data_IF_382687856594
#
_entry.id   IF_382687856594
#
_cell.length_a   1.000
_cell.length_b   1.000
_cell.length_c   1.000
_cell.angle_alpha   90.00
_cell.angle_beta   90.00
_cell.angle_gamma   90.00
#
_symmetry.space_group_name_H-M   'P 1'
#
loop_
_entity.id
_entity.type
_entity.pdbx_description
1 polymer ?
#
# COMPACT_ATOMS: atom_id res chain seq x y z
N UNK A 1 -17.70 -46.47 -28.81
CA UNK A 1 -18.06 -45.25 -28.11
C UNK A 1 -17.17 -45.07 -26.42
N UNK A 2 -16.22 -44.40 -26.58
CA UNK A 2 -15.77 -43.82 -25.37
C UNK A 2 -16.16 -42.30 -25.71
N UNK A 3 -16.50 -41.93 -23.73
CA UNK A 3 -16.69 -41.39 -23.12
C UNK A 3 -15.48 -40.94 -23.16
N UNK A 4 -14.56 -39.38 -22.96
CA UNK A 4 -13.98 -38.60 -22.63
C UNK A 4 -14.44 -38.41 -21.39
N UNK A 5 -13.30 -38.24 -20.16
CA UNK A 5 -13.36 -37.83 -18.55
C UNK A 5 -13.45 -36.19 -18.79
N UNK A 6 -14.62 -35.64 -18.19
CA UNK A 6 -14.70 -34.68 -18.24
C UNK A 6 -13.66 -33.85 -17.41
N UNK A 7 -13.41 -32.31 -17.75
CA UNK A 7 -12.56 -31.61 -17.46
C UNK A 7 -12.62 -31.28 -15.74
N UNK A 8 -11.61 -31.50 -14.77
CA UNK A 8 -11.93 -31.62 -13.24
C UNK A 8 -12.33 -29.88 -13.29
N UNK A 9 -13.85 -29.53 -12.42
CA UNK A 9 -14.26 -28.28 -11.82
C UNK A 9 -13.64 -27.56 -11.31
N UNK A 10 -12.99 -26.15 -11.35
CA UNK A 10 -12.80 -24.93 -11.19
C UNK A 10 -13.01 -24.75 -9.81
N UNK A 11 -11.82 -24.56 -8.70
CA UNK A 11 -12.05 -24.41 -7.25
C UNK A 11 -13.22 -23.52 -6.59
N UNK A 12 -14.03 -24.64 -6.16
CA UNK A 12 -15.07 -24.28 -5.65
C UNK A 12 -15.36 -24.11 -4.03
N UNK A 13 -14.10 -24.87 -3.21
CA UNK A 13 -14.21 -25.24 -2.26
C UNK A 13 -12.94 -24.49 -1.17
N UNK A 14 -12.27 -23.32 -1.02
CA UNK A 14 -11.79 -22.83 -0.36
C UNK A 14 -12.40 -22.33 0.86
N UNK A 15 -13.48 -22.40 0.58
CA UNK A 15 -14.76 -21.88 1.52
C UNK A 15 -15.19 -22.56 3.21
N UNK A 16 -14.59 -23.90 2.92
CA UNK A 16 -15.23 -24.07 4.25
C UNK A 16 -13.77 -24.73 5.17
N UNK A 17 -13.36 -23.70 6.03
CA UNK A 17 -12.84 -23.66 6.95
C UNK A 17 -13.74 -24.59 7.95
N UNK A 18 -13.18 -25.26 8.82
CA UNK A 18 -14.51 -26.07 9.79
C UNK A 18 -14.82 -24.98 10.76
N UNK A 19 -14.71 -23.78 10.85
CA UNK A 19 -14.37 -22.39 11.69
C UNK A 19 -15.72 -21.89 11.27
N UNK A 20 -16.03 -22.01 10.00
CA UNK A 20 -17.84 -20.93 9.45
C UNK A 20 -19.34 -21.35 9.51
N UNK A 21 -18.93 -22.98 10.34
CA UNK A 21 -20.81 -23.63 10.60
C UNK A 21 -21.47 -22.13 11.52
N UNK A 22 -22.48 -21.71 10.57
CA UNK A 22 -23.24 -20.51 10.76
C UNK A 22 -24.73 -21.24 11.17
N UNK A 23 -24.23 -21.90 13.01
CA UNK A 23 -25.63 -22.56 13.37
C UNK A 23 -26.82 -21.25 14.28
N UNK A 24 -27.60 -21.43 13.88
CA UNK A 24 -28.56 -20.53 14.62
C UNK A 24 -29.25 -20.94 15.84
N UNK A 25 -29.09 -20.35 16.99
CA UNK A 25 -29.53 -20.84 18.47
C UNK A 25 -28.56 -21.97 19.11
N UNK A 26 -27.12 -21.32 19.93
CA UNK A 26 -26.42 -21.76 20.63
C UNK A 26 -25.13 -20.60 20.47
N UNK A 27 -24.92 -19.80 19.67
CA UNK A 27 -24.04 -19.42 18.55
C UNK A 27 -23.23 -18.21 19.87
N UNK A 28 -23.52 -18.21 21.26
CA UNK A 28 -22.92 -17.06 21.32
C UNK A 28 -22.16 -17.61 22.56
N UNK A 29 -22.06 -18.75 23.06
CA UNK A 29 -20.88 -20.00 23.97
C UNK A 29 -20.08 -20.47 23.08
N UNK A 30 -20.58 -20.97 22.33
CA UNK A 30 -19.39 -21.30 20.85
C UNK A 30 -18.55 -20.19 20.27
N UNK A 31 -18.94 -19.23 19.88
CA UNK A 31 -18.08 -18.13 19.30
C UNK A 31 -17.43 -17.63 20.26
N UNK A 32 -17.82 -17.36 21.73
CA UNK A 32 -16.49 -17.06 22.55
C UNK A 32 -15.65 -18.03 23.21
N UNK A 33 -15.82 -19.15 23.12
CA UNK A 33 -14.93 -20.54 22.71
C UNK A 33 -14.00 -20.84 21.51
N UNK A 34 -14.25 -20.05 20.33
CA UNK A 34 -13.52 -20.99 19.68
C UNK A 34 -12.70 -19.15 18.88
N UNK A 35 -13.32 -18.03 19.42
CA UNK A 35 -12.14 -16.76 19.74
C UNK A 35 -11.34 -17.16 20.71
N UNK A 36 -11.93 -17.94 21.92
CA UNK A 36 -10.46 -17.77 22.68
C UNK A 36 -9.81 -19.00 22.24
N UNK A 37 -9.75 -19.68 21.51
CA UNK A 37 -9.08 -20.91 21.02
C UNK A 37 -7.83 -19.84 19.56
N UNK A 38 -8.61 -19.41 19.03
CA UNK A 38 -7.43 -18.50 17.73
C UNK A 38 -6.79 -17.54 18.52
N UNK A 39 -7.20 -16.78 19.65
CA UNK A 39 -6.68 -15.70 20.60
C UNK A 39 -5.01 -17.12 20.95
N UNK A 40 -5.08 -18.08 21.92
CA UNK A 40 -3.94 -18.36 22.27
C UNK A 40 -3.44 -19.05 20.99
N UNK A 41 -3.91 -19.32 19.97
CA UNK A 41 -3.18 -19.93 18.76
C UNK A 41 -2.32 -18.44 18.18
N UNK A 42 -2.72 -17.62 18.01
CA UNK A 42 -2.36 -16.56 17.46
C UNK A 42 -0.95 -15.37 18.46
N UNK A 43 -1.44 -16.37 19.76
CA UNK A 43 -0.36 -15.97 20.98
C UNK A 43 0.87 -16.90 20.89
N UNK A 44 0.62 -18.00 20.96
CA UNK A 44 1.71 -19.13 20.38
C UNK A 44 2.94 -18.95 18.74
N UNK A 45 1.57 -18.36 17.99
CA UNK A 45 2.43 -18.09 16.54
C UNK A 45 3.09 -16.52 16.96
N UNK A 46 2.69 -15.70 17.62
CA UNK A 46 3.39 -14.43 17.74
C UNK A 46 4.83 -15.05 18.87
N UNK A 47 4.95 -15.97 19.55
CA UNK A 47 5.82 -16.18 20.33
C UNK A 47 7.04 -16.74 19.40
N UNK A 48 6.23 -17.95 18.77
CA UNK A 48 7.39 -18.17 17.41
C UNK A 48 8.14 -17.44 16.54
N UNK A 49 7.41 -16.33 16.56
CA UNK A 49 7.78 -15.18 15.50
C UNK A 49 8.87 -14.44 16.20
N UNK A 50 8.88 -13.84 17.16
CA UNK A 50 10.10 -13.21 18.09
C UNK A 50 10.93 -14.66 18.34
N UNK A 51 10.53 -15.19 18.93
CA UNK A 51 11.96 -16.39 18.83
C UNK A 51 12.75 -16.91 17.55
N UNK A 52 12.08 -16.70 16.72
CA UNK A 52 12.97 -17.54 15.19
C UNK A 52 13.19 -16.04 14.66
N UNK A 53 12.98 -15.09 14.96
CA UNK A 53 13.45 -13.37 14.07
C UNK A 53 13.36 -14.02 12.63
N UNK A 54 13.74 -12.60 12.04
CA UNK A 54 13.76 -12.73 10.39
C UNK A 54 12.27 -13.39 9.62
N UNK A 55 12.85 -14.55 8.70
CA UNK A 55 11.47 -15.22 8.09
C UNK A 55 10.44 -15.58 8.79
N UNK A 56 10.42 -15.98 10.16
CA UNK A 56 9.46 -15.93 11.11
C UNK A 56 8.48 -14.69 11.66
N UNK A 57 9.30 -13.57 11.77
CA UNK A 57 8.37 -12.26 11.63
C UNK A 57 8.06 -11.59 10.56
N UNK A 58 8.84 -11.91 9.85
CA UNK A 58 7.73 -11.08 7.87
C UNK A 58 7.08 -12.18 7.97
N UNK A 59 6.72 -13.48 8.12
CA UNK A 59 5.72 -14.24 7.99
C UNK A 59 4.51 -14.09 8.82
N UNK A 60 4.64 -13.68 10.00
CA UNK A 60 3.75 -12.72 10.94
C UNK A 60 3.01 -11.73 10.45
N UNK A 61 4.21 -11.20 9.77
CA UNK A 61 3.45 -9.62 8.98
C UNK A 61 2.33 -9.77 7.94
N UNK A 62 2.60 -11.13 7.41
CA UNK A 62 2.32 -11.28 6.52
C UNK A 62 0.33 -11.74 6.44
N UNK A 63 0.84 -12.71 7.37
CA UNK A 63 -0.50 -13.19 7.85
C UNK A 63 -1.17 -12.34 8.50
N UNK A 64 -0.72 -11.34 9.36
CA UNK A 64 -1.41 -10.13 9.90
C UNK A 64 -1.99 -9.26 8.86
N UNK A 65 -1.57 -9.53 7.75
CA UNK A 65 -2.15 -8.36 6.47
C UNK A 65 -2.85 -9.29 5.52
N UNK A 66 -3.07 -10.45 5.94
CA UNK A 66 -4.20 -11.31 4.62
C UNK A 66 -5.70 -11.06 5.79
N UNK A 67 -6.68 -10.56 4.62
CA UNK A 67 -7.87 -10.49 5.16
C UNK A 67 -8.99 -11.78 5.67
N UNK A 68 -8.46 -12.84 5.25
CA UNK A 68 -9.10 -13.93 5.60
C UNK A 68 -8.78 -14.27 6.30
N UNK A 69 -7.54 -14.03 7.36
CA UNK A 69 -7.13 -14.70 8.63
C UNK A 69 -8.20 -14.46 9.86
N UNK A 70 -8.50 -14.78 10.85
CA UNK A 70 -9.23 -14.11 11.69
C UNK A 70 -8.73 -12.88 12.45
N UNK A 71 -9.59 -12.04 12.91
CA UNK A 71 -9.23 -10.40 13.34
C UNK A 71 -8.27 -11.32 14.90
N UNK A 72 -8.36 -12.26 15.29
CA UNK A 72 -7.50 -12.56 17.20
C UNK A 72 -6.36 -12.53 16.32
N UNK A 73 -5.67 -13.28 14.97
CA UNK A 73 -4.21 -12.93 14.46
C UNK A 73 -3.58 -11.73 13.78
N UNK A 74 -4.79 -11.32 13.41
CA UNK A 74 -4.71 -9.90 12.68
C UNK A 74 -4.20 -9.15 13.89
N UNK A 75 -4.79 -8.97 14.76
CA UNK A 75 -4.56 -8.00 16.04
C UNK A 75 -3.58 -8.25 16.87
N UNK A 76 -3.13 -9.57 16.94
CA UNK A 76 -1.99 -10.20 17.80
C UNK A 76 -0.58 -9.63 17.09
N UNK A 77 -0.40 -10.14 15.62
CA UNK A 77 0.64 -9.89 14.86
C UNK A 77 1.31 -8.80 14.39
N UNK A 78 -0.26 -7.78 14.46
CA UNK A 78 0.27 -6.72 13.91
C UNK A 78 1.33 -6.00 14.89
N UNK A 79 1.38 -6.29 15.84
CA UNK A 79 2.72 -5.49 17.02
C UNK A 79 4.49 -6.10 16.24
N UNK A 80 4.30 -7.04 15.50
CA UNK A 80 5.69 -7.47 14.91
C UNK A 80 6.14 -6.70 13.58
N UNK A 81 5.46 -5.56 13.43
CA UNK A 81 5.11 -4.35 12.38
C UNK A 81 6.39 -3.25 12.90
N UNK A 82 6.25 -2.87 13.79
CA UNK A 82 6.99 -1.80 15.01
C UNK A 82 8.01 -2.14 15.79
N UNK A 83 8.61 -3.86 16.52
CA UNK A 83 9.23 -4.38 17.31
C UNK A 83 10.17 -5.23 16.63
N UNK A 84 11.69 -4.74 16.07
CA UNK A 84 12.73 -5.64 16.24
C UNK A 84 13.31 -5.59 17.11
N UNK A 85 13.85 -6.26 17.41
CA UNK A 85 14.82 -6.34 18.06
C UNK A 85 16.42 -6.35 17.65
N UNK A 86 17.24 -5.21 17.83
CA UNK A 86 18.66 -5.25 16.89
C UNK A 86 19.64 -6.12 17.12
N UNK A 87 20.62 -6.57 16.19
CA UNK A 87 21.92 -7.42 16.73
C UNK A 87 22.67 -6.36 17.46
N UNK A 88 23.65 -7.12 17.66
CA UNK A 88 24.82 -6.38 18.34
C UNK A 88 25.81 -6.01 17.51
N UNK A 89 26.04 -4.22 17.45
CA UNK A 89 27.09 -3.58 16.81
C UNK A 89 28.41 -4.13 15.96
N UNK A 90 28.72 -5.08 16.74
CA UNK A 90 29.88 -6.40 16.24
C UNK A 90 29.92 -6.95 15.45
N UNK A 91 28.56 -7.62 15.04
CA UNK A 91 28.33 -8.18 14.39
C UNK A 91 27.53 -7.80 12.72
N UNK A 92 26.91 -6.33 13.16
CA UNK A 92 26.55 -5.36 11.93
C UNK A 92 28.00 -5.11 11.51
N UNK A 93 29.02 -4.56 12.16
CA UNK A 93 30.05 -4.10 11.41
C UNK A 93 30.85 -5.31 11.15
N UNK A 94 30.77 -6.45 11.05
CA UNK A 94 31.62 -7.67 10.52
C UNK A 94 30.52 -7.42 9.21
N UNK A 95 29.38 -7.51 9.09
CA UNK A 95 28.69 -7.50 7.31
C UNK A 95 28.45 -6.12 6.83
N UNK A 96 29.14 -5.21 7.20
CA UNK A 96 29.53 -3.79 6.49
C UNK A 96 30.91 -4.11 6.22
N UNK A 97 31.99 -4.19 7.27
CA UNK A 97 33.14 -4.52 6.24
C UNK A 97 33.87 -5.57 5.65
N UNK A 98 32.95 -6.70 5.62
CA UNK A 98 32.82 -7.65 4.81
C UNK A 98 32.37 -7.46 3.29
N UNK A 99 31.31 -6.61 3.04
CA UNK A 99 30.63 -6.12 2.18
C UNK A 99 31.06 -5.13 1.17
N UNK A 100 31.38 -4.01 2.12
CA UNK A 100 32.46 -3.04 1.69
C UNK A 100 34.29 -2.91 1.65
N UNK A 101 34.59 -4.21 1.65
CA UNK A 101 35.89 -4.39 1.41
C UNK A 101 37.16 -3.54 2.66
N UNK A 102 36.91 -2.83 3.25
CA UNK A 102 37.14 -1.76 3.85
C UNK A 102 36.81 -2.08 5.42
N UNK A 103 38.30 -1.57 6.11
CA UNK A 103 37.65 -1.38 8.12
C UNK A 103 36.75 -0.44 7.80
N UNK A 104 35.65 -0.22 8.98
CA UNK A 104 34.85 0.60 9.16
C UNK A 104 35.56 2.09 9.13
N UNK A 105 36.55 2.36 9.75
CA UNK A 105 37.09 3.73 10.20
C UNK A 105 37.71 4.29 8.69
N UNK A 106 37.91 3.72 7.64
CA UNK A 106 38.53 3.69 6.52
C UNK A 106 37.60 4.17 6.03
N UNK A 107 36.14 4.15 6.46
CA UNK A 107 35.37 4.31 5.54
C UNK A 107 34.05 5.48 6.20
N UNK A 108 34.10 5.44 7.53
CA UNK A 108 33.31 6.48 7.85
C UNK A 108 34.19 7.44 9.63
N UNK A 109 33.95 8.44 9.35
CA UNK A 109 34.45 9.29 10.00
C UNK A 109 33.97 8.95 11.45
N UNK A 110 32.69 9.26 11.80
CA UNK A 110 32.15 8.48 13.18
C UNK A 110 30.89 7.82 12.04
N UNK A 111 30.64 6.63 13.41
CA UNK A 111 29.54 5.46 13.14
C UNK A 111 28.81 5.21 14.53
N UNK A 112 27.48 5.61 14.01
CA UNK A 112 26.41 5.49 15.70
C UNK A 112 26.42 4.11 15.84
N UNK A 113 26.67 3.62 17.13
CA UNK A 113 26.90 1.90 17.82
C UNK A 113 25.56 1.58 17.69
N UNK A 114 24.53 2.43 18.02
CA UNK A 114 23.45 2.41 18.42
C UNK A 114 22.26 2.56 17.01
N UNK A 115 21.43 1.54 16.57
CA UNK A 115 21.05 1.66 15.37
C UNK A 115 19.57 2.87 15.53
N UNK A 116 19.38 3.65 14.70
CA UNK A 116 18.29 4.39 15.02
C UNK A 116 17.03 3.98 14.32
N UNK A 117 17.27 2.86 13.76
CA UNK A 117 15.93 1.56 13.58
C UNK A 117 15.85 0.36 13.44
N UNK A 118 15.19 -0.62 13.75
CA UNK A 118 15.34 -2.04 13.78
C UNK A 118 14.48 -2.27 12.88
N UNK A 119 14.11 -3.09 12.01
CA UNK A 119 13.62 -3.79 10.78
C UNK A 119 13.25 -5.48 11.01
N UNK A 120 12.49 -5.97 10.32
CA UNK A 120 12.46 -7.40 10.48
C UNK A 120 13.87 -8.03 10.06
N UNK A 121 14.55 -7.40 8.93
CA UNK A 121 15.51 -8.38 8.53
C UNK A 121 16.83 -6.80 8.65
N UNK A 122 16.77 -5.98 8.80
CA UNK A 122 17.98 -5.26 8.66
C UNK A 122 17.58 -4.00 10.36
N UNK A 123 18.82 -3.47 10.51
CA UNK A 123 18.94 -2.18 11.29
C UNK A 123 19.15 -0.78 10.50
N UNK A 124 19.25 0.32 10.44
CA UNK A 124 19.56 1.40 10.51
C UNK A 124 20.87 2.08 10.98
N UNK A 125 21.80 2.60 10.39
CA UNK A 125 22.70 3.01 11.55
C UNK A 125 22.65 4.45 11.23
N UNK A 126 23.08 5.57 11.76
CA UNK A 126 24.03 6.89 11.34
C UNK A 126 24.99 6.70 11.14
N UNK A 127 26.01 7.53 10.46
CA UNK A 127 27.33 8.15 9.84
C UNK A 127 27.32 8.78 9.25
N UNK A 128 28.59 8.91 9.65
CA UNK A 128 28.99 10.18 8.94
C UNK A 128 30.30 10.06 7.98
N UNK A 129 30.57 10.11 6.82
CA UNK A 129 31.55 9.86 5.61
C UNK A 129 32.59 11.17 5.95
N UNK A 130 34.14 10.08 5.48
CA UNK A 130 35.19 11.23 5.42
C UNK A 130 35.06 12.30 5.07
N UNK A 131 33.95 13.17 4.04
CA UNK A 131 33.60 14.28 3.40
C UNK A 131 32.99 14.80 4.15
N UNK A 132 32.74 14.68 5.29
CA UNK A 132 31.80 15.23 6.15
C UNK A 132 29.96 15.20 5.89
N UNK A 133 29.90 14.59 4.98
CA UNK A 133 28.28 13.77 4.68
C UNK A 133 27.66 13.01 5.68
N UNK A 134 26.50 13.35 5.89
CA UNK A 134 25.96 12.46 7.20
C UNK A 134 25.10 11.32 6.03
N UNK A 135 25.40 10.04 6.62
CA UNK A 135 24.69 8.87 5.90
C UNK A 135 23.60 7.75 6.69
N UNK A 136 22.94 7.96 6.07
CA UNK A 136 21.79 6.81 6.73
C UNK A 136 22.27 5.36 6.68
N UNK A 137 22.78 4.41 7.22
CA UNK A 137 22.91 3.03 6.31
C UNK A 137 22.69 2.10 7.05
N UNK A 138 21.80 1.40 6.43
CA UNK A 138 21.35 -0.07 6.20
C UNK A 138 21.46 -1.43 6.17
N UNK A 139 21.20 -1.89 7.25
CA UNK A 139 22.59 -3.16 7.27
C UNK A 139 21.66 -4.61 7.38
N UNK A 140 22.29 -5.56 6.48
CA UNK A 140 20.91 -6.36 6.91
C UNK A 140 21.77 -7.10 7.91
N UNK A 141 20.63 -8.17 8.54
CA UNK A 141 20.78 -9.40 9.52
C UNK A 141 22.08 -10.10 9.44
N UNK A 142 23.17 -10.74 9.44
CA UNK A 142 24.26 -11.65 9.63
C UNK A 142 23.92 -13.02 9.01
N UNK A 143 24.20 -13.71 8.18
CA UNK A 143 23.71 -14.84 7.75
C UNK A 143 22.13 -14.71 7.85
N UNK A 144 21.18 -14.13 7.54
CA UNK A 144 19.94 -13.67 6.83
C UNK A 144 19.30 -14.25 5.97
N UNK A 145 20.12 -14.79 4.45
CA UNK A 145 20.03 -15.10 3.44
C UNK A 145 19.93 -16.41 3.40
N UNK A 146 20.86 -17.19 4.08
CA UNK A 146 20.79 -18.61 4.51
C UNK A 146 20.11 -18.98 5.36
N UNK A 147 19.94 -18.27 6.22
CA UNK A 147 18.76 -18.79 7.55
C UNK A 147 17.42 -18.88 6.61
N UNK A 148 16.91 -17.73 5.93
CA UNK A 148 15.72 -17.75 5.44
C UNK A 148 15.90 -18.78 4.37
N UNK A 149 16.55 -19.41 3.50
CA UNK A 149 17.05 -20.39 2.71
C UNK A 149 16.35 -22.01 3.65
N UNK A 150 16.74 -21.70 4.45
CA UNK A 150 16.66 -23.11 5.47
C UNK A 150 15.14 -23.02 5.81
N UNK A 151 14.81 -21.84 6.54
CA UNK A 151 13.21 -21.76 6.86
C UNK A 151 12.39 -21.85 5.89
N UNK A 152 12.56 -21.56 4.59
CA UNK A 152 11.79 -21.57 3.75
C UNK A 152 11.58 -23.44 3.14
N UNK A 153 12.50 -23.86 2.94
CA UNK A 153 12.71 -25.02 2.54
C UNK A 153 11.91 -26.28 4.14
N UNK A 154 12.45 -26.09 4.89
CA UNK A 154 11.44 -26.22 6.01
C UNK A 154 10.30 -26.59 5.87
N UNK A 155 9.89 -25.10 5.55
CA UNK A 155 8.22 -24.64 5.67
C UNK A 155 7.58 -25.53 4.54
N UNK A 156 8.34 -25.35 3.57
CA UNK A 156 8.21 -26.42 2.26
C UNK A 156 7.72 -27.82 2.13
N UNK A 157 8.67 -28.36 3.20
CA UNK A 157 8.50 -29.80 3.58
C UNK A 157 7.95 -29.77 4.12
N UNK A 158 7.28 -29.22 5.99
CA UNK A 158 5.86 -29.11 6.55
C UNK A 158 4.43 -29.02 5.47
N UNK A 159 4.60 -28.18 5.17
CA UNK A 159 3.55 -28.21 3.58
C UNK A 159 3.44 -29.25 3.05
N UNK A 160 3.87 -29.86 2.69
CA UNK A 160 3.76 -31.11 1.79
C UNK A 160 3.10 -32.06 2.68
N UNK A 161 3.76 -32.27 4.17
CA UNK A 161 2.91 -33.25 4.98
C UNK A 161 2.07 -32.81 5.51
N UNK A 162 1.78 -31.78 5.68
CA UNK A 162 0.53 -31.23 6.27
C UNK A 162 -0.66 -31.63 4.86
N UNK A 163 -0.31 -30.97 3.45
CA UNK A 163 -1.21 -31.34 2.39
C UNK A 163 -1.55 -33.25 2.52
N UNK A 164 -0.79 -33.82 2.30
CA UNK A 164 -0.89 -35.22 2.36
C UNK A 164 -2.20 -35.58 3.87
N UNK A 165 -2.24 -35.11 5.16
CA UNK A 165 -3.08 -35.40 5.90
C UNK A 165 -4.38 -34.71 5.97
N UNK A 166 -4.12 -33.37 4.79
CA UNK A 166 -5.55 -32.19 4.49
C UNK A 166 -5.37 -31.53 3.55
N UNK A 167 -5.43 -32.39 2.30
CA UNK A 167 -5.90 -32.27 0.87
C UNK A 167 -6.32 -30.79 0.50
N UNK A 168 -7.32 -30.56 1.27
CA UNK A 168 -7.94 -29.08 0.97
C UNK A 168 -6.91 -28.05 1.16
N UNK A 169 -5.68 -28.10 1.67
CA UNK A 169 -4.92 -27.28 2.58
C UNK A 169 -3.93 -26.87 1.05
N UNK A 170 -3.51 -26.40 0.36
CA UNK A 170 -2.66 -26.16 -0.71
C UNK A 170 -1.70 -24.75 -0.16
N UNK A 171 -1.03 -24.91 1.22
CA UNK A 171 0.06 -23.70 1.23
C UNK A 171 1.39 -23.43 0.51
N UNK A 172 1.69 -24.33 -0.57
CA UNK A 172 2.56 -24.61 -1.25
C UNK A 172 3.10 -22.82 -2.22
N UNK A 173 1.20 -22.29 -2.76
CA UNK A 173 1.31 -21.53 -3.52
C UNK A 173 1.74 -20.42 -2.74
N UNK A 174 1.13 -20.21 -1.20
CA UNK A 174 1.36 -18.53 -0.84
C UNK A 174 2.92 -18.67 -0.11
N UNK A 175 3.22 -20.01 0.18
CA UNK A 175 5.19 -20.01 0.44
C UNK A 175 5.62 -19.88 -0.99
N UNK A 176 5.36 -19.95 -2.17
CA UNK A 176 6.00 -19.66 -2.87
C UNK A 176 6.06 -18.18 -3.47
N UNK A 177 5.50 -17.40 -3.40
CA UNK A 177 5.14 -16.06 -3.28
C UNK A 177 5.92 -15.72 -2.53
N UNK A 178 5.09 -15.75 -1.03
CA UNK A 178 6.25 -15.40 0.14
C UNK A 178 7.75 -15.83 -0.08
N UNK A 179 8.14 -16.48 -0.57
CA UNK A 179 9.61 -16.93 -0.70
C UNK A 179 9.96 -15.94 -2.10
N UNK A 180 9.14 -15.38 -3.65
CA UNK A 180 9.57 -14.42 -4.32
C UNK A 180 9.46 -12.97 -3.84
N UNK A 181 8.79 -12.76 -2.80
CA UNK A 181 8.78 -11.62 -2.26
C UNK A 181 9.80 -11.23 -1.21
N UNK A 182 10.17 -11.87 -0.27
CA UNK A 182 11.12 -12.47 0.50
C UNK A 182 12.86 -12.33 -0.48
N UNK A 183 12.57 -13.17 -1.84
CA UNK A 183 14.15 -13.08 -2.39
C UNK A 183 14.44 -11.28 -2.92
N UNK A 184 13.26 -10.84 -3.04
CA UNK A 184 13.51 -9.05 -3.34
C UNK A 184 13.92 -8.00 -2.32
N UNK A 185 13.18 -8.64 -1.21
CA UNK A 185 13.58 -7.61 0.03
C UNK A 185 14.76 -7.50 0.44
N UNK A 186 15.52 -8.94 0.02
CA UNK A 186 16.80 -9.24 0.80
C UNK A 186 18.31 -9.18 -0.23
N UNK A 187 17.88 -7.99 -1.27
CA UNK A 187 18.74 -7.73 -2.41
C UNK A 187 18.59 -5.98 -2.22
N UNK A 188 19.17 -5.39 -1.66
CA UNK A 188 19.31 -3.92 -1.54
C UNK A 188 19.50 -3.49 -3.04
N UNK A 189 20.53 -3.68 -3.51
CA UNK A 189 20.87 -3.37 -4.32
C UNK A 189 19.36 -2.69 -5.98
N UNK A 190 18.67 -3.84 -5.23
CA UNK A 190 17.03 -3.25 -6.09
C UNK A 190 16.48 -2.33 -5.35
N UNK A 191 16.51 -2.12 -4.39
CA UNK A 191 16.25 -1.01 -3.04
C UNK A 191 16.80 0.54 -3.56
N UNK A 192 17.96 -0.02 -4.41
CA UNK A 192 18.71 1.18 -4.09
C UNK A 192 17.88 2.03 -5.84
N UNK A 193 18.14 1.01 -6.92
CA UNK A 193 17.73 0.88 -8.02
C UNK A 193 16.11 1.77 -7.84
N UNK A 194 15.15 1.33 -6.97
CA UNK A 194 13.83 1.73 -7.38
C UNK A 194 14.18 3.20 -6.59
N UNK A 195 15.20 3.63 -5.54
CA UNK A 195 15.07 5.00 -5.25
C UNK A 195 15.57 5.96 -5.86
N UNK A 196 16.40 5.29 -6.99
CA UNK A 196 17.04 6.18 -7.85
C UNK A 196 15.84 6.62 -9.10
N UNK A 197 14.68 5.55 -9.12
CA UNK A 197 13.84 5.85 -10.31
C UNK A 197 12.70 6.66 -9.52
N UNK A 198 12.17 6.69 -8.75
CA UNK A 198 11.62 7.17 -7.88
C UNK A 198 11.82 8.96 -7.60
N UNK A 199 13.28 8.83 -7.29
CA UNK A 199 13.65 10.20 -7.93
C UNK A 199 13.80 11.16 -8.88
N UNK A 200 14.17 10.40 -10.19
CA UNK A 200 14.10 10.23 -10.97
C UNK A 200 12.80 10.85 -11.88
N UNK A 201 11.73 10.16 -11.33
CA UNK A 201 9.98 10.31 -11.64
C UNK A 201 9.98 11.80 -10.72
N UNK A 202 10.12 12.33 -9.65
CA UNK A 202 9.72 13.41 -8.70
C UNK A 202 11.06 14.50 -9.10
N UNK A 203 11.74 14.64 -9.89
CA UNK A 203 12.81 15.49 -10.22
C UNK A 203 12.53 17.21 -9.96
N UNK A 204 11.12 17.29 -10.73
CA UNK A 204 10.66 18.59 -10.33
C UNK A 204 9.51 18.97 -9.51
N UNK A 205 9.38 17.39 -8.84
CA UNK A 205 8.62 18.27 -7.42
C UNK A 205 9.39 18.61 -6.52
N UNK A 206 9.18 19.64 -6.08
CA UNK A 206 9.86 20.94 -4.71
C UNK A 206 9.31 20.01 -3.19
N UNK A 207 8.00 19.30 -3.55
CA UNK A 207 7.96 18.40 -1.93
C UNK A 207 8.34 17.74 -2.19
N UNK A 208 8.64 16.71 -3.08
CA UNK A 208 9.15 15.10 -2.67
C UNK A 208 10.59 15.12 -2.47
N UNK A 209 11.46 14.67 -1.72
CA UNK A 209 12.58 14.40 -1.77
C UNK A 209 12.83 12.60 -1.24
N UNK A 210 13.60 12.21 -1.98
CA UNK A 210 14.33 10.94 -2.41
C UNK A 210 15.72 10.99 -1.64
N UNK A 211 16.17 10.31 -0.71
CA UNK A 211 17.39 10.48 -0.25
C UNK A 211 18.56 10.42 -1.25
N UNK A 212 19.37 10.37 -1.65
CA UNK A 212 20.67 10.56 -2.73
C UNK A 212 21.01 8.90 -1.97
N UNK A 213 21.84 7.89 -2.94
CA UNK A 213 22.34 6.76 -2.41
C UNK A 213 23.58 6.94 -2.88
N UNK A 214 24.37 6.18 -2.34
CA UNK A 214 26.11 6.08 -2.49
C UNK A 214 26.32 4.37 -3.23
N UNK A 215 26.48 4.37 -4.58
CA UNK A 215 26.86 3.48 -5.30
C UNK A 215 27.98 2.46 -4.32
N UNK A 216 28.72 3.37 -4.43
CA UNK A 216 30.33 2.69 -3.93
C UNK A 216 30.05 2.41 -2.58
N UNK A 217 28.98 2.89 -1.72
CA UNK A 217 28.74 2.13 -0.70
C UNK A 217 27.33 1.37 -0.26
N UNK A 218 27.30 0.53 -1.47
CA UNK A 218 26.09 -0.16 -1.94
C UNK A 218 26.42 -1.40 -2.03
N UNK A 219 26.12 -2.56 -1.52
CA UNK A 219 25.36 -3.88 -1.91
C UNK A 219 24.77 -4.30 -1.44
N UNK A 220 24.73 -5.91 -1.79
CA UNK A 220 23.17 -6.61 -1.60
C UNK A 220 22.85 -6.77 -0.49
N UNK A 221 23.60 -6.07 0.51
CA UNK A 221 23.31 -6.75 2.45
C UNK A 221 23.69 -5.35 2.92
N UNK A 222 24.30 -4.05 2.31
CA UNK A 222 24.57 -2.79 2.71
C UNK A 222 24.07 -2.04 1.69
N UNK A 223 22.95 -1.29 2.21
CA UNK A 223 22.34 -0.11 1.61
C UNK A 223 22.77 1.54 2.57
N UNK A 224 23.50 2.22 1.81
CA UNK A 224 24.44 3.73 2.33
C UNK A 224 23.70 4.66 1.27
N UNK A 225 22.30 5.65 1.95
CA UNK A 225 22.10 6.68 1.29
C UNK A 225 22.41 7.86 2.67
N UNK A 226 21.60 9.16 2.21
CA UNK A 226 21.70 10.44 2.70
C UNK A 226 20.95 10.17 4.18
N UNK A 227 21.22 10.83 4.71
CA UNK A 227 20.90 10.74 6.07
C UNK A 227 19.16 12.17 6.04
N UNK A 228 18.71 11.65 6.37
CA UNK A 228 17.60 12.57 5.72
C UNK A 228 17.19 13.16 7.46
N UNK A 229 16.68 14.07 8.12
CA UNK A 229 15.97 14.62 9.08
C UNK A 229 14.45 14.96 9.07
N UNK A 230 13.74 14.45 9.88
CA UNK A 230 12.14 14.55 9.77
C UNK A 230 11.46 14.12 10.93
N UNK A 231 10.30 14.10 10.98
CA UNK A 231 9.14 13.61 11.91
C UNK A 231 7.97 12.38 10.78
N UNK A 232 7.59 11.48 11.35
CA UNK A 232 6.90 10.47 10.60
C UNK A 232 5.73 11.13 10.01
N UNK A 233 5.21 10.71 9.02
CA UNK A 233 4.07 11.45 8.40
C UNK A 233 2.57 12.23 9.26
N UNK A 234 2.96 11.16 10.04
CA UNK A 234 1.46 11.11 10.74
C UNK A 234 1.61 11.79 12.29
N UNK A 235 2.74 12.43 12.21
CA UNK A 235 3.18 12.74 13.85
C UNK A 235 2.23 13.91 13.96
N UNK A 236 1.12 14.01 14.27
CA UNK A 236 0.40 15.73 14.60
C UNK A 236 1.14 16.49 15.55
N UNK A 237 1.76 15.66 16.70
CA UNK A 237 2.26 17.11 17.69
C UNK A 237 3.72 17.52 17.09
N UNK A 238 4.34 16.98 16.25
CA UNK A 238 5.32 17.75 15.62
C UNK A 238 4.64 18.23 14.48
N UNK A 239 3.86 18.43 13.46
CA UNK A 239 3.42 18.82 12.28
C UNK A 239 2.74 20.26 13.32
N UNK A 240 2.39 20.10 14.37
CA UNK A 240 1.89 21.52 14.99
C UNK A 240 2.92 22.38 15.65
N UNK A 241 3.35 21.60 16.14
CA UNK A 241 4.66 22.42 16.55
C UNK A 241 5.77 23.33 15.70
N UNK A 242 6.08 22.47 14.58
CA UNK A 242 6.65 22.89 13.02
C UNK A 242 5.33 24.07 12.32
N UNK A 243 3.98 24.48 12.84
CA UNK A 243 3.46 25.78 12.02
C UNK A 243 3.04 24.54 10.71
N UNK A 244 3.21 23.16 10.26
CA UNK A 244 2.53 22.59 9.16
C UNK A 244 1.33 21.83 9.14
N UNK A 245 0.39 22.50 8.53
CA UNK A 245 -0.38 22.19 8.20
C UNK A 245 -0.82 20.73 7.90
N UNK A 246 -1.78 20.24 8.88
CA UNK A 246 -1.79 18.48 8.60
C UNK A 246 -2.43 18.08 7.13
N UNK A 247 -3.80 18.93 6.61
CA UNK A 247 -3.91 18.64 5.28
C UNK A 247 -3.43 19.44 4.26
N UNK A 248 -2.89 20.14 4.23
CA UNK A 248 -1.73 20.30 3.35
C UNK A 248 -0.73 19.22 3.33
N UNK A 249 -0.14 18.32 4.01
CA UNK A 249 0.65 17.33 4.06
C UNK A 249 0.17 15.79 3.58
N UNK A 250 -1.27 15.61 4.19
CA UNK A 250 -2.07 15.20 3.37
C UNK A 250 -2.40 14.97 2.02
N UNK A 251 -2.61 16.28 1.54
CA UNK A 251 -2.78 16.67 0.21
C UNK A 251 -1.57 16.64 -0.77
N UNK A 252 -0.52 16.90 -0.39
CA UNK A 252 1.01 16.26 -0.74
C UNK A 252 1.14 15.04 -0.59
N UNK A 253 1.10 14.25 0.12
CA UNK A 253 0.65 12.29 -0.14
C UNK A 253 0.21 12.05 -1.11
N UNK A 254 -1.21 12.31 -1.03
CA UNK A 254 -1.84 11.55 -1.95
C UNK A 254 -2.12 12.19 -2.93
N UNK A 255 -1.37 13.44 -3.72
CA UNK A 255 -0.92 13.83 -5.10
C UNK A 255 0.49 12.96 -5.32
N UNK A 256 1.29 12.72 -4.34
CA UNK A 256 2.63 11.90 -4.85
C UNK A 256 2.11 10.55 -5.25
N UNK A 257 1.35 9.68 -4.40
CA UNK A 257 1.00 8.14 -4.47
C UNK A 257 0.12 8.29 -5.85
N UNK A 258 -1.16 9.35 -5.84
CA UNK A 258 -1.62 10.18 -7.27
C UNK A 258 -0.66 9.74 -8.32
N UNK A 259 0.17 10.62 -8.66
CA UNK A 259 1.09 10.52 -9.74
C UNK A 259 1.82 9.38 -9.82
N UNK A 260 2.53 8.48 -8.30
CA UNK A 260 2.67 7.08 -8.87
C UNK A 260 2.24 6.39 -9.75
N UNK A 261 0.76 5.87 -9.32
CA UNK A 261 -0.20 5.69 -9.70
C UNK A 261 -0.75 5.65 -11.30
N UNK A 262 -1.18 6.90 -11.47
CA UNK A 262 -1.59 7.28 -13.01
C UNK A 262 -0.98 7.57 -13.42
N UNK A 263 0.26 8.19 -13.73
CA UNK A 263 1.32 9.34 -14.28
C UNK A 263 2.44 8.42 -14.60
N UNK A 264 3.25 7.78 -13.49
CA UNK A 264 4.28 7.13 -13.54
C UNK A 264 4.05 5.44 -13.79
N UNK A 265 3.03 4.59 -13.52
CA UNK A 265 2.90 3.69 -13.23
C UNK A 265 3.92 2.44 -12.36
N UNK A 266 4.56 3.19 -11.98
CA UNK A 266 5.74 2.95 -10.86
C UNK A 266 5.02 3.10 -9.64
N UNK A 267 4.67 2.25 -8.23
CA UNK A 267 3.83 2.24 -7.58
C UNK A 267 4.26 1.69 -6.21
N UNK A 268 4.82 2.63 -5.34
CA UNK A 268 5.15 2.15 -3.68
C UNK A 268 4.24 1.75 -3.06
N UNK A 269 4.65 0.60 -3.00
CA UNK A 269 3.77 -0.13 -2.51
C UNK A 269 3.56 -0.75 -0.82
N UNK A 270 4.25 0.12 0.02
CA UNK A 270 3.89 0.07 1.62
C UNK A 270 4.39 1.28 2.13
N UNK A 271 3.07 2.20 1.66
CA UNK A 271 3.22 3.37 2.56
C UNK A 271 2.77 3.76 3.71
N UNK A 272 3.64 3.00 4.97
CA UNK A 272 3.37 2.84 6.05
C UNK A 272 4.10 4.05 6.56
N UNK A 273 3.37 4.91 7.65
CA UNK A 273 4.10 6.28 8.16
C UNK A 273 5.17 6.24 8.62
N UNK A 274 6.33 5.27 9.20
CA UNK A 274 7.33 4.46 9.65
C UNK A 274 8.56 4.86 8.43
N UNK A 275 7.81 5.00 7.30
CA UNK A 275 8.85 4.78 5.64
C UNK A 275 9.02 6.46 5.21
N UNK A 276 7.58 7.50 5.35
CA UNK A 276 7.78 8.88 4.86
C UNK A 276 7.41 9.53 6.33
N UNK A 277 8.70 10.53 6.15
CA UNK A 277 9.02 11.70 6.98
C UNK A 277 8.43 12.73 6.41
N UNK A 278 8.09 14.26 7.27
CA UNK A 278 7.91 15.52 6.77
C UNK A 278 9.11 15.87 7.82
N UNK A 279 10.30 16.57 6.60
CA UNK A 279 11.60 17.42 6.76
C UNK A 279 10.31 19.16 6.31
N UNK A 280 10.85 19.97 7.66
CA UNK A 280 10.59 21.35 8.16
C UNK A 280 11.70 22.03 7.16
N UNK A 281 10.64 23.06 5.93
CA UNK A 281 11.80 23.79 4.98
C UNK A 281 11.63 25.45 5.80
N UNK A 282 11.08 25.23 6.71
CA UNK A 282 10.81 26.78 7.33
C UNK A 282 9.39 27.26 6.91
N UNK A 283 8.69 28.60 7.75
CA UNK A 283 7.62 29.03 7.30
C UNK A 283 6.31 28.18 6.96
N UNK A 284 6.36 27.06 7.27
CA UNK A 284 4.67 26.14 7.40
C UNK A 284 5.29 25.43 5.97
N UNK A 285 6.17 25.54 5.35
CA UNK A 285 6.69 24.51 4.07
C UNK A 285 7.37 23.61 4.64
N UNK A 286 7.27 22.27 3.56
CA UNK A 286 8.19 20.98 4.58
C UNK A 286 8.28 20.29 2.94
N UNK A 287 9.09 19.00 2.91
CA UNK A 287 8.90 18.04 1.93
C UNK A 287 8.78 16.57 2.95
N UNK A 288 8.38 16.25 1.95
CA UNK A 288 8.08 14.94 2.32
C UNK A 288 9.28 13.82 1.52
N UNK A 289 9.80 12.94 2.51
CA UNK A 289 10.80 12.38 2.41
C UNK A 289 10.75 10.92 2.60
N UNK A 290 10.78 10.11 1.49
CA UNK A 290 10.23 8.68 1.26
C UNK A 290 12.13 8.08 1.70
N UNK A 291 11.91 7.03 2.60
CA UNK A 291 12.67 6.08 3.26
C UNK A 291 13.05 5.03 2.76
N UNK A 292 11.95 4.12 2.39
CA UNK A 292 11.91 2.68 1.94
C UNK A 292 11.76 2.24 0.47
N UNK A 293 12.43 1.29 -0.34
CA UNK A 293 12.35 1.56 -1.54
C UNK A 293 11.92 -0.09 -1.83
N UNK A 294 11.74 -0.79 -1.02
CA UNK A 294 11.90 -2.69 -1.22
C UNK A 294 10.92 -2.51 -2.01
N UNK A 295 9.99 -2.42 -1.37
CA UNK A 295 8.74 -2.65 -1.90
C UNK A 295 8.27 -1.94 -3.11
N UNK A 296 8.40 -2.61 -4.45
CA UNK A 296 7.35 -1.44 -5.58
C UNK A 296 7.09 -2.23 -6.53
N UNK A 297 6.01 -1.63 -7.31
CA UNK A 297 5.01 -2.53 -8.52
C UNK A 297 5.53 -1.88 -9.74
N UNK A 298 5.83 -2.10 -10.68
CA UNK A 298 5.62 -1.45 -12.05
C UNK A 298 4.20 -1.78 -12.66
N UNK A 299 3.18 -0.95 -12.86
CA UNK A 299 1.72 -1.16 -13.38
C UNK A 299 1.84 -1.41 -14.98
N UNK A 300 1.17 -2.51 -16.01
CA UNK A 300 0.83 -2.82 -16.84
C UNK A 300 0.60 -1.84 -17.86
N UNK A 301 0.93 -1.16 -18.41
CA UNK A 301 1.13 0.38 -19.63
C UNK A 301 -0.50 0.24 -19.82
N UNK A 302 -0.92 -1.00 -20.21
CA UNK A 302 -2.87 -0.43 -20.82
C UNK A 302 -3.75 -0.58 -19.35
N UNK A 303 -2.88 -1.58 -18.14
CA UNK A 303 -4.09 -1.56 -17.60
C UNK A 303 -4.05 0.03 -16.33
N UNK A 304 -2.46 0.67 -16.69
CA UNK A 304 -2.56 2.24 -15.73
C UNK A 304 -3.32 3.21 -16.89
N UNK A 305 -3.74 2.93 -18.07
CA UNK A 305 -4.66 3.93 -18.83
C UNK A 305 -5.47 3.43 -19.03
N UNK A 306 -6.41 2.37 -18.47
CA UNK A 306 -7.77 1.80 -18.54
C UNK A 306 -8.23 2.00 -16.75
N UNK A 307 -6.92 2.13 -15.95
CA UNK A 307 -7.26 3.02 -15.12
C UNK A 307 -7.74 4.04 -14.58
N UNK A 308 -7.07 4.87 -15.55
CA UNK A 308 -7.49 6.38 -15.90
C UNK A 308 -8.85 6.57 -16.34
N UNK A 309 -9.27 5.82 -17.08
CA UNK A 309 -10.20 5.69 -18.26
C UNK A 309 -11.28 5.50 -17.01
N UNK A 310 -11.06 4.26 -16.08
CA UNK A 310 -12.29 4.38 -15.42
C UNK A 310 -12.66 4.92 -14.02
N UNK A 311 -11.22 5.67 -13.83
CA UNK A 311 -11.43 7.06 -12.81
C UNK A 311 -12.09 8.30 -13.38
N UNK A 312 -11.88 8.73 -15.12
CA UNK A 312 -12.38 9.87 -15.10
C UNK A 312 -14.30 9.07 -15.54
N UNK A 313 -14.25 7.47 -16.21
CA UNK A 313 -15.83 7.53 -15.52
C UNK A 313 -16.43 7.36 -14.29
N UNK A 314 -15.84 7.19 -13.16
CA UNK A 314 -16.38 6.97 -11.86
C UNK A 314 -16.40 9.19 -11.69
N UNK A 315 -15.66 9.49 -11.99
CA UNK A 315 -16.12 11.49 -11.99
C UNK A 315 -17.06 12.04 -12.57
N UNK A 316 -17.42 11.18 -13.98
CA UNK A 316 -18.54 11.59 -14.77
C UNK A 316 -19.93 10.42 -14.31
N UNK A 317 -19.63 9.34 -13.70
CA UNK A 317 -20.84 9.17 -13.37
C UNK A 317 -21.63 7.88 -14.52
N UNK A 318 -20.43 7.77 -15.61
CA UNK A 318 -20.60 7.33 -17.03
C UNK A 318 -20.94 5.70 -15.85
N UNK A 319 -21.99 5.36 -15.97
CA UNK A 319 -22.69 4.08 -15.61
C UNK A 319 -22.52 3.10 -16.64
N UNK A 320 -22.51 2.91 -17.72
CA UNK A 320 -22.49 1.98 -19.18
C UNK A 320 -20.44 2.06 -19.14
N UNK A 321 -19.65 3.29 -19.22
CA UNK A 321 -18.24 2.86 -18.95
C UNK A 321 -17.87 1.96 -17.75
N UNK A 322 -18.11 2.08 -17.06
CA UNK A 322 -17.53 1.92 -15.78
C UNK A 322 -18.11 -0.25 -15.92
N UNK A 323 -18.85 -0.14 -16.43
CA UNK A 323 -18.97 -1.59 -16.80
C UNK A 323 -18.21 -2.40 -17.48
N UNK A 324 -18.42 -1.51 -18.99
CA UNK A 324 -17.45 -1.96 -19.79
C UNK A 324 -15.81 -2.08 -19.07
N UNK A 325 -15.49 -1.28 -19.32
CA UNK A 325 -13.91 -1.52 -18.03
C UNK A 325 -13.82 -2.43 -17.25
N UNK A 326 -14.96 -2.91 -16.48
CA UNK A 326 -14.84 -3.92 -15.71
C UNK A 326 -15.06 -4.96 -16.11
N UNK A 327 -15.39 -5.23 -17.40
CA UNK A 327 -15.67 -6.83 -18.41
C UNK A 327 -13.83 -6.60 -18.96
N UNK A 328 -13.63 -5.64 -19.17
CA UNK A 328 -11.92 -5.29 -19.97
C UNK A 328 -11.18 -5.90 -18.94
N UNK A 329 -11.38 -5.51 -17.15
CA UNK A 329 -10.19 -6.01 -16.26
C UNK A 329 -10.85 -7.56 -15.92
N UNK A 330 -11.74 -7.86 -16.08
CA UNK A 330 -12.02 -9.55 -16.04
C UNK A 330 -12.92 -9.68 -14.66
N UNK A 331 -13.66 -8.48 -13.90
CA UNK A 331 -14.47 -8.78 -12.85
C UNK A 331 -15.76 -8.37 -13.06
N UNK A 332 -16.03 -8.64 -14.38
CA UNK A 332 -17.60 -9.04 -15.25
C UNK A 332 -18.59 -8.16 -14.08
N UNK A 333 -19.71 -9.10 -13.57
CA UNK A 333 -20.73 -9.00 -12.85
C UNK A 333 -20.28 -7.61 -11.32
N UNK A 334 -19.22 -7.61 -11.05
CA UNK A 334 -18.45 -7.17 -9.90
C UNK A 334 -18.05 -5.54 -10.46
N UNK A 335 -18.37 -5.09 -11.35
CA UNK A 335 -18.02 -4.08 -12.10
C UNK A 335 -18.73 -2.77 -11.12
N UNK A 336 -19.84 -2.94 -11.08
CA UNK A 336 -21.19 -2.44 -10.20
C UNK A 336 -20.84 -1.77 -8.76
N UNK A 337 -19.54 -2.48 -8.48
CA UNK A 337 -19.30 -1.94 -6.98
C UNK A 337 -17.51 -1.26 -6.84
N UNK A 338 -17.39 -1.42 -8.11
CA UNK A 338 -16.16 0.08 -8.42
C UNK A 338 -16.64 1.44 -7.58
N UNK A 339 -18.03 1.94 -8.33
CA UNK A 339 -18.45 3.77 -7.41
C UNK A 339 -17.81 3.35 -5.94
N UNK A 340 -18.18 2.27 -5.44
CA UNK A 340 -18.45 1.70 -3.82
C UNK A 340 -17.03 1.66 -3.25
N UNK A 341 -15.77 1.21 -4.17
CA UNK A 341 -14.78 1.23 -3.30
C UNK A 341 -13.79 1.89 -3.50
N UNK A 342 -13.72 2.69 -5.14
CA UNK A 342 -13.18 3.72 -5.07
C UNK A 342 -13.57 5.15 -4.58
N UNK A 343 -14.73 5.34 -4.60
CA UNK A 343 -15.88 6.57 -4.28
C UNK A 343 -16.63 6.60 -2.52
N UNK A 344 -16.76 5.11 -2.26
CA UNK A 344 -17.70 5.38 -1.22
C UNK A 344 -18.88 5.45 -1.71
N UNK A 345 -19.83 5.75 -3.10
CA UNK A 345 -21.29 5.70 -3.42
C UNK A 345 -20.96 4.62 -4.34
N UNK A 346 -22.76 4.57 -3.86
CA UNK A 346 -23.17 3.61 -4.69
C UNK A 346 -23.19 3.95 -6.65
N UNK A 347 -23.64 2.69 -7.32
CA UNK A 347 -23.39 2.90 -8.55
C UNK A 347 -24.79 3.96 -9.20
N UNK A 348 -25.58 4.14 -8.69
CA UNK A 348 -27.08 4.80 -8.93
C UNK A 348 -26.89 5.73 -8.25
N UNK A 349 -25.77 6.16 -7.91
CA UNK A 349 -25.23 7.96 -6.55
C UNK A 349 -25.77 8.89 -8.16
N UNK A 350 -26.58 10.01 -8.07
CA UNK A 350 -26.30 11.11 -8.85
C UNK A 350 -25.45 12.22 -7.94
N UNK A 351 -24.94 12.00 -6.64
CA UNK A 351 -24.36 13.29 -6.18
C UNK A 351 -23.15 13.31 -6.50
N UNK A 352 -22.51 14.67 -7.20
CA UNK A 352 -20.61 14.84 -7.51
C UNK A 352 -19.88 14.47 -6.22
N UNK A 353 -18.92 13.99 -6.95
CA UNK A 353 -17.41 13.90 -5.74
C UNK A 353 -17.58 14.82 -5.06
N UNK A 354 -17.05 14.30 -3.81
CA UNK A 354 -16.58 14.81 -2.94
C UNK A 354 -17.88 15.42 -1.87
N UNK A 355 -18.79 15.40 -2.10
CA UNK A 355 -20.03 16.08 -1.54
C UNK A 355 -20.40 15.02 -0.54
N UNK A 356 -21.54 15.26 0.68
CA UNK A 356 -21.54 14.75 1.66
C UNK A 356 -22.35 13.42 1.18
N UNK A 357 -22.90 12.17 1.81
CA UNK A 357 -23.62 11.05 1.25
C UNK A 357 -24.98 11.37 2.23
N UNK A 358 -25.96 11.15 1.56
CA UNK A 358 -27.14 11.33 2.12
C UNK A 358 -27.10 10.13 3.30
N UNK A 359 -28.34 10.55 4.18
CA UNK A 359 -28.75 8.98 5.06
C UNK A 359 -29.60 8.19 4.32
N UNK A 360 -29.98 8.13 3.54
CA UNK A 360 -30.77 7.26 2.72
C UNK A 360 -29.78 6.61 1.69
N UNK A 361 -28.70 7.22 1.25
CA UNK A 361 -27.37 6.18 0.42
C UNK A 361 -26.76 5.69 1.16
N UNK A 362 -26.51 6.18 2.82
CA UNK A 362 -25.71 5.60 3.44
C UNK A 362 -26.78 3.99 3.62
N UNK A 363 -27.81 4.24 3.61
CA UNK A 363 -28.73 2.82 4.26
C UNK A 363 -28.60 1.92 3.06
N UNK A 364 -28.49 2.24 1.69
CA UNK A 364 -28.27 1.82 0.65
C UNK A 364 -27.37 0.82 0.62
N UNK A 365 -26.01 1.87 0.78
CA UNK A 365 -24.48 1.38 0.64
C UNK A 365 -24.53 -0.37 1.81
N UNK A 366 -24.97 0.04 3.08
CA UNK A 366 -25.21 -0.98 4.61
C UNK A 366 -25.68 -2.26 3.73
N UNK A 367 -26.77 -1.48 3.02
CA UNK A 367 -28.25 -3.03 2.45
C UNK A 367 -27.18 -4.26 1.00
N UNK A 368 -26.55 -3.03 0.38
CA UNK A 368 -25.76 -4.21 -0.79
C UNK A 368 -24.68 -4.42 0.42
N UNK A 369 -23.90 -3.56 0.92
CA UNK A 369 -22.74 -4.36 1.75
C UNK A 369 -23.18 -5.72 2.23
N UNK A 370 -24.48 -5.46 3.34
CA UNK A 370 -24.80 -6.78 3.97
C UNK A 370 -25.38 -7.94 2.76
N UNK A 371 -25.35 -7.86 1.60
CA UNK A 371 -26.39 -8.70 0.58
C UNK A 371 -24.85 -9.24 0.04
N UNK A 372 -23.64 -9.12 -0.10
CA UNK A 372 -22.49 -9.95 -0.36
C UNK A 372 -22.34 -11.05 0.55
N UNK A 373 -22.35 -12.05 0.09
CA UNK A 373 -21.88 -13.13 0.77
C UNK A 373 -20.16 -12.89 0.54
N UNK A 374 -19.38 -14.12 1.77
CA UNK A 374 -18.70 -14.18 1.94
C UNK A 374 -17.89 -14.66 0.84
N UNK A 375 -18.50 -15.49 -0.08
CA UNK A 375 -18.16 -16.03 -1.29
C UNK A 375 -17.77 -15.05 -2.26
N UNK A 376 -19.05 -14.18 -2.56
CA UNK A 376 -18.66 -13.09 -2.92
C UNK A 376 -17.66 -12.30 -3.50
N UNK A 377 -17.42 -11.70 -1.88
CA UNK A 377 -16.44 -11.30 -1.92
C UNK A 377 -15.17 -12.10 -2.24
N UNK A 378 -15.03 -13.11 -1.77
CA UNK A 378 -13.53 -14.00 -2.38
C UNK A 378 -13.59 -14.02 -3.74
N UNK A 379 -14.76 -14.39 -4.77
CA UNK A 379 -14.61 -14.42 -5.97
C UNK A 379 -14.14 -13.64 -6.69
N UNK A 380 -15.08 -11.57 -5.97
CA UNK A 380 -14.84 -10.33 -6.42
C UNK A 380 -13.07 -10.36 -6.35
N UNK A 381 -12.27 -10.41 -5.14
CA UNK A 381 -10.83 -10.51 -5.14
C UNK A 381 -10.12 -11.66 -5.80
N UNK A 382 -10.30 -12.60 -6.33
CA UNK A 382 -9.69 -13.84 -6.93
C UNK A 382 -9.68 -13.28 -8.77
N UNK A 383 -11.11 -12.34 -9.32
CA UNK A 383 -11.09 -12.25 -10.40
C UNK A 383 -10.75 -10.78 -11.17
N UNK A 384 -9.82 -9.69 -9.62
CA UNK A 384 -9.07 -8.75 -9.91
C UNK A 384 -7.67 -8.93 -10.32
N UNK A 385 -7.50 -8.24 -11.55
CA UNK A 385 -5.96 -8.01 -11.95
C UNK A 385 -4.77 -7.84 -10.65
N UNK A 386 -3.87 -8.36 -10.58
CA UNK A 386 -2.84 -8.13 -9.35
C UNK A 386 -2.41 -6.60 -9.73
N UNK A 387 -2.25 -6.11 -10.54
CA UNK A 387 -2.13 -4.72 -10.22
C UNK A 387 -3.33 -3.65 -9.12
N UNK A 388 -4.71 -3.96 -9.67
CA UNK A 388 -5.81 -3.87 -8.49
C UNK A 388 -5.62 -4.12 -7.31
N UNK A 389 -4.83 -5.30 -6.86
CA UNK A 389 -4.79 -5.52 -5.61
C UNK A 389 -3.93 -4.72 -5.04
N UNK A 390 -2.64 -4.03 -5.71
CA UNK A 390 -1.66 -3.26 -4.96
C UNK A 390 -2.36 -2.13 -4.72
N UNK A 391 -2.73 -1.47 -5.96
CA UNK A 391 -3.31 -0.07 -5.60
C UNK A 391 -4.13 -0.17 -4.77
N UNK A 392 -5.45 -1.04 -4.46
CA UNK A 392 -6.27 -1.42 -3.23
C UNK A 392 -5.42 -1.48 -2.22
N UNK A 393 -4.67 -2.45 -1.94
CA UNK A 393 -3.24 -2.43 -0.65
C UNK A 393 -3.06 -0.93 -0.28
N UNK A 394 -2.21 0.04 -1.40
CA UNK A 394 -1.69 1.13 -1.05
C UNK A 394 -2.51 2.44 -0.84
N UNK A 395 -4.39 2.34 -1.28
CA UNK A 395 -4.93 3.14 -0.90
C UNK A 395 -5.52 2.66 0.13
N UNK A 396 -5.46 1.48 1.00
CA UNK A 396 -5.97 0.99 2.09
C UNK A 396 -5.16 1.70 3.45
N UNK A 397 -3.90 1.67 2.90
CA UNK A 397 -2.97 2.35 4.03
C UNK A 397 -2.67 3.87 3.71
N UNK A 398 -3.11 4.37 2.88
CA UNK A 398 -3.35 6.04 2.21
C UNK A 398 -4.91 6.81 3.02
N UNK A 399 -5.80 6.06 3.00
CA UNK A 399 -6.42 6.30 3.66
C UNK A 399 -6.33 6.21 5.62
N UNK A 400 -5.87 5.33 5.81
CA UNK A 400 -5.67 5.36 7.01
C UNK A 400 -4.77 6.80 7.49
N UNK A 401 -3.49 6.73 6.71
CA UNK A 401 -2.76 8.04 7.14
C UNK A 401 -3.56 9.22 7.19
N UNK A 402 -4.37 9.20 5.83
CA UNK A 402 -5.33 10.47 6.03
C UNK A 402 -6.25 10.76 6.39
N UNK A 403 -7.21 9.73 7.14
CA UNK A 403 -7.56 9.59 8.68
C UNK A 403 -7.15 10.38 9.92
N UNK A 404 -6.01 10.13 9.96
CA UNK A 404 -5.05 10.14 11.10
C UNK A 404 -4.54 12.08 10.70
N UNK A 405 -4.71 12.21 9.93
CA UNK A 405 -4.13 13.32 9.72
C UNK A 405 -5.11 14.21 9.54
N UNK A 406 -6.68 14.15 10.07
CA UNK A 406 -7.77 14.70 9.98
C UNK A 406 -8.33 14.98 8.43
N UNK A 407 -8.06 14.61 7.30
CA UNK A 407 -7.98 14.84 5.80
C UNK A 407 -9.50 14.67 5.58
N UNK A 408 -10.40 15.57 4.91
CA UNK A 408 -11.69 15.01 4.49
C UNK A 408 -11.47 14.28 3.37
N UNK A 409 -12.82 13.53 2.68
CA UNK A 409 -12.32 12.53 1.89
C UNK A 409 -12.34 12.90 0.45
N UNK A 410 -12.90 14.07 0.21
CA UNK A 410 -12.58 15.03 -0.83
C UNK A 410 -11.52 15.21 -1.64
N UNK A 411 -9.74 15.30 -0.79
CA UNK A 411 -9.04 16.11 -0.43
C UNK A 411 -8.34 14.41 -1.54
N UNK A 412 -8.89 13.03 -1.19
CA UNK A 412 -8.09 12.38 -1.73
C UNK A 412 -8.67 12.22 -3.34
N UNK A 413 -10.00 12.15 -3.38
CA UNK A 413 -11.02 12.09 -4.53
C UNK A 413 -10.41 12.83 -5.58
N UNK A 414 -10.35 14.03 -5.29
CA UNK A 414 -9.87 15.71 -6.16
C UNK A 414 -8.55 15.42 -6.87
N UNK A 415 -7.11 14.59 -6.05
CA UNK A 415 -6.34 14.34 -6.15
C UNK A 415 -5.63 12.96 -7.44
N UNK A 416 -6.59 12.10 -7.01
CA UNK A 416 -6.92 10.99 -7.74
C UNK A 416 -7.39 11.39 -9.28
N UNK A 417 -8.46 12.14 -9.16
CA UNK A 417 -9.28 12.55 -10.45
C UNK A 417 -8.06 13.76 -11.29
N UNK A 418 -7.66 14.56 -10.79
CA UNK A 418 -6.53 14.71 -11.09
C UNK A 418 -5.40 14.38 -11.88
N UNK A 419 -4.57 13.17 -11.48
CA UNK A 419 -4.05 12.76 -12.04
C UNK A 419 -4.57 11.66 -12.54
N UNK A 420 -5.33 11.32 -13.04
CA UNK A 420 -6.15 10.26 -13.87
C UNK A 420 -6.02 10.81 -14.92
N UNK A 421 -6.96 12.22 -15.11
CA UNK A 421 -6.64 13.05 -16.14
C UNK A 421 -5.72 13.12 -16.49
N UNK A 422 -4.69 13.30 -15.78
CA UNK A 422 -3.05 14.25 -16.52
C UNK A 422 -2.37 12.52 -16.80
N UNK A 423 -2.95 11.46 -16.26
CA UNK A 423 -2.15 10.23 -17.04
C UNK A 423 -2.79 9.90 -18.03
N UNK A 424 -3.82 10.26 -18.48
CA UNK A 424 -4.54 9.91 -19.95
C UNK A 424 -4.00 10.60 -20.49
N UNK A 425 -3.61 12.17 -20.31
CA UNK A 425 -3.43 12.99 -21.33
C UNK A 425 -2.12 13.34 -22.22
N UNK A 426 -1.30 12.46 -21.79
CA UNK A 426 0.14 12.58 -22.24
C UNK A 426 -0.23 11.91 -23.38
N UNK A 427 -1.05 11.21 -23.99
CA UNK A 427 -1.58 10.01 -24.85
C UNK A 427 -2.37 10.84 -26.31
N UNK A 428 -3.54 12.01 -25.09
CA UNK A 428 -4.58 12.47 -25.97
C UNK A 428 -4.55 13.97 -25.95
N UNK A 429 -4.61 14.84 -27.19
CA UNK A 429 -4.81 16.19 -26.90
C UNK A 429 -5.83 16.71 -26.80
N UNK A 430 -7.10 15.62 -26.56
CA UNK A 430 -8.36 16.59 -25.71
C UNK A 430 -8.75 16.89 -24.48
N UNK A 431 -7.98 16.41 -23.79
CA UNK A 431 -8.07 16.80 -22.07
C UNK A 431 -7.60 18.12 -21.45
N UNK A 432 -6.91 18.96 -22.38
CA UNK A 432 -6.68 20.20 -21.98
C UNK A 432 -7.43 21.48 -21.62
N UNK A 433 -8.90 21.35 -21.78
CA UNK A 433 -9.99 21.87 -21.15
C UNK A 433 -10.16 21.78 -19.94
N UNK A 434 -10.21 20.13 -19.60
CA UNK A 434 -11.25 20.34 -18.43
C UNK A 434 -9.71 20.33 -17.32
N UNK A 435 -8.32 20.00 -17.91
CA UNK A 435 -6.94 19.86 -16.96
C UNK A 435 -7.15 21.79 -16.46
N UNK A 436 -7.25 22.57 -17.52
CA UNK A 436 -7.24 23.95 -17.03
C UNK A 436 -8.37 24.53 -16.33
N UNK A 437 -9.41 24.39 -16.58
CA UNK A 437 -10.95 24.33 -15.15
C UNK A 437 -10.11 23.89 -13.99
N UNK A 438 -9.82 22.29 -13.58
CA UNK A 438 -9.30 21.87 -12.72
C UNK A 438 -8.36 22.78 -12.31
N UNK A 439 -7.36 23.49 -13.00
CA UNK A 439 -6.25 24.35 -12.35
C UNK A 439 -6.46 25.82 -11.83
N UNK A 440 -7.59 26.11 -13.03
CA UNK A 440 -8.32 27.33 -12.23
C UNK A 440 -9.46 27.13 -11.24
N UNK A 441 -10.16 25.87 -10.75
CA UNK A 441 -10.86 25.94 -9.31
C UNK A 441 -9.63 26.61 -8.64
N UNK A 442 -8.48 25.67 -8.44
CA UNK A 442 -7.33 25.36 -7.52
C UNK A 442 -6.99 27.01 -6.98
N UNK A 443 -7.04 28.20 -7.73
CA UNK A 443 -6.42 29.57 -7.66
C UNK A 443 -7.97 29.89 -6.85
N UNK A 444 -9.17 29.72 -7.08
CA UNK A 444 -10.47 30.64 -6.34
C UNK A 444 -10.76 30.17 -4.72
N UNK A 445 -10.07 29.26 -4.46
CA UNK A 445 -9.90 28.69 -3.01
C UNK A 445 -10.17 29.60 -1.90
N UNK A 446 -9.52 30.48 -2.00
CA UNK A 446 -8.93 31.31 -1.35
C UNK A 446 -10.20 33.05 -0.78
N UNK A 447 -11.18 32.88 -1.52
CA UNK A 447 -12.04 33.83 -0.83
C UNK A 447 -13.75 33.23 -0.69
N UNK A 448 -14.02 32.38 -0.87
CA UNK A 448 -15.57 32.25 -0.92
C UNK A 448 -15.57 30.01 -0.48
N UNK A 449 -15.83 30.45 1.12
CA UNK A 449 -16.05 28.84 1.65
C UNK A 449 -17.52 28.47 1.11
N UNK A 450 -19.01 29.73 1.21
CA UNK A 450 -20.20 29.09 1.19
C UNK A 450 -20.18 29.05 -0.75
N UNK A 451 -19.94 29.77 -1.44
CA UNK A 451 -20.15 30.13 -2.58
C UNK A 451 -19.50 28.30 -3.56
N UNK A 452 -18.40 27.87 -2.90
CA UNK A 452 -18.27 26.66 -3.86
C UNK A 452 -18.83 25.32 -3.93
N UNK A 453 -19.95 24.97 -2.64
CA UNK A 453 -20.99 24.17 -2.90
C UNK A 453 -22.05 24.33 -3.82
N UNK A 454 -22.28 25.80 -4.07
CA UNK A 454 -23.31 26.34 -4.91
C UNK A 454 -22.60 26.23 -6.66
N UNK A 455 -21.33 27.16 -6.66
CA UNK A 455 -20.55 26.53 -7.74
C UNK A 455 -20.19 25.23 -8.38
N UNK A 456 -20.03 24.13 -7.54
CA UNK A 456 -19.98 22.90 -8.05
C UNK A 456 -21.36 22.20 -8.45
N UNK A 457 -22.28 22.25 -7.98
CA UNK A 457 -23.40 22.16 -8.21
C UNK A 457 -24.01 22.78 -9.88
N UNK A 458 -23.89 24.04 -10.26
CA UNK A 458 -24.02 24.96 -11.03
C UNK A 458 -23.33 23.93 -12.55
N UNK A 459 -21.94 24.20 -12.09
CA UNK A 459 -20.64 23.61 -13.19
C UNK A 459 -21.17 22.24 -13.44
N UNK A 460 -21.77 21.49 -12.56
CA UNK A 460 -22.16 19.61 -12.81
C UNK A 460 -23.35 19.84 -13.94
N UNK A 461 -24.05 21.30 -13.57
CA UNK A 461 -25.32 21.05 -14.41
C UNK A 461 -25.08 21.32 -15.58
N UNK A 462 -24.09 22.51 -15.63
CA UNK A 462 -23.72 22.95 -17.28
C UNK A 462 -22.95 21.71 -18.00
N UNK A 463 -22.19 20.99 -17.44
CA UNK A 463 -21.56 19.80 -17.93
C UNK A 463 -22.41 18.35 -18.41
N UNK A 464 -22.94 18.37 -17.70
CA UNK A 464 -24.46 16.89 -18.12
C UNK A 464 -25.33 18.28 -19.03
N UNK A 465 -25.82 19.47 -19.44
CA UNK A 465 -26.44 20.15 -20.22
C UNK A 465 -25.35 20.01 -21.43
N UNK A 466 -24.27 20.78 -21.49
CA UNK A 466 -23.73 20.31 -22.93
C UNK A 466 -23.34 18.89 -23.43
N UNK A 467 -23.08 17.89 -22.30
CA UNK A 467 -23.02 16.28 -22.57
C UNK A 467 -24.38 15.99 -23.80
N UNK A 468 -25.74 16.34 -23.02
CA UNK A 468 -26.87 16.27 -23.63
C UNK A 468 -27.10 17.34 -25.06
N UNK A 469 -26.97 17.73 -25.64
CA UNK A 469 -26.85 18.78 -26.36
C UNK A 469 -25.78 18.36 -27.45
N UNK A 470 -24.73 17.55 -27.17
CA UNK A 470 -23.67 17.09 -28.17
C UNK A 470 -24.34 15.39 -28.35
N UNK A 471 -25.13 15.07 -28.24
CA UNK A 471 -25.82 13.62 -28.44
C UNK A 471 -27.26 13.93 -29.39
#
# INVERSE_FOLDING_TARGET
STASPAPPAPFTRLASWPWTTNTRCGGCFLGRQITGVHLRSAKKLLRLCEANRGFYVKAGQFVSSLRQVPKEYISTLSCLQDQATPCKYQDIKIVIEQNLGKDLHGIFLEFDEHPIAAASIAQVHRGRLNNNQEVAVKVQYPGLERRMKLDIMTMSLLSKYVSLIFPDYRFEKILLEFERTMSMELDFTQEAKNSERTASCFRKNDVVKVPHVFWELTTKEVLTMEFCTGHKVDDLDFLRKADISPTKVAKALIELFGEMIFIHGFVHGDPHPGNILVSPRGQGRFSLVLLDHGIYKELDPKFRLDYCKLWKALISLDVQKILELGEQFGVGKYAKYFPLIFTGRTIDSKSALGTQISGEEKTRIKQDLNSLGMDDISSFMESLPPDFLVILRTDGLLRSILGNLGAPRHVRLLAYAKCAIYGHEEQSRLGSELARLLVQFNDYKHKAKDKLSWMLQKISREVLGWYKALM
#
